data_IF_320047953006
#
_entry.id   IF_320047953006
#
_cell.length_a   1.000
_cell.length_b   1.000
_cell.length_c   1.000
_cell.angle_alpha   90.00
_cell.angle_beta   90.00
_cell.angle_gamma   90.00
#
_symmetry.space_group_name_H-M   'P 1'
#
loop_
_entity.id
_entity.type
_entity.pdbx_description
1 polymer ?
#
# COMPACT_ATOMS: atom_id res chain seq x y z
N UNK A 1 6.52 4.73 -11.09
CA UNK A 1 5.41 3.72 -11.58
C UNK A 1 5.24 2.90 -10.40
N UNK A 2 3.95 2.35 -9.76
CA UNK A 2 3.52 1.56 -8.48
C UNK A 2 3.55 0.45 -9.02
N UNK A 3 3.93 -0.79 -9.14
CA UNK A 3 3.55 -2.11 -9.04
C UNK A 3 2.47 -2.87 -8.17
N UNK A 4 1.12 -3.02 -8.11
CA UNK A 4 0.37 -3.19 -6.98
C UNK A 4 -0.32 -4.79 -7.23
N UNK A 5 0.13 -5.34 -5.87
CA UNK A 5 -0.39 -7.08 -6.14
C UNK A 5 -1.01 -7.09 -4.69
N UNK A 6 -1.92 -8.18 -4.66
CA UNK A 6 -1.76 -9.05 -3.76
C UNK A 6 -1.18 -9.92 -3.76
N UNK A 7 -0.20 -9.90 -2.43
CA UNK A 7 0.81 -10.61 -1.88
C UNK A 7 0.60 -11.70 -1.38
N UNK A 8 0.71 -13.56 -1.23
CA UNK A 8 0.50 -13.80 -0.56
C UNK A 8 1.57 -14.47 0.08
N UNK A 9 2.89 -13.81 0.32
CA UNK A 9 4.03 -14.27 1.25
C UNK A 9 3.39 -13.27 2.43
N UNK A 10 2.93 -12.00 2.22
CA UNK A 10 3.04 -10.98 3.08
C UNK A 10 1.54 -11.00 3.70
N UNK A 11 0.38 -11.44 2.78
CA UNK A 11 -0.54 -12.33 3.45
C UNK A 11 -0.18 -13.52 4.87
N UNK A 12 0.28 -14.43 4.07
CA UNK A 12 0.51 -15.54 5.11
C UNK A 12 1.45 -14.62 6.61
N UNK A 13 2.36 -13.88 6.26
CA UNK A 13 2.89 -13.41 7.47
C UNK A 13 2.17 -12.51 8.60
N UNK A 14 0.92 -12.02 8.30
CA UNK A 14 0.18 -11.33 8.75
C UNK A 14 -0.79 -12.03 9.49
N UNK A 15 -1.28 -13.31 8.73
CA UNK A 15 -1.96 -14.26 9.06
C UNK A 15 -1.08 -15.52 10.52
N UNK A 16 0.34 -15.17 10.59
CA UNK A 16 0.77 -15.91 10.97
C UNK A 16 1.00 -15.29 12.61
N UNK A 17 1.49 -13.62 12.28
CA UNK A 17 0.93 -12.57 13.25
C UNK A 17 0.35 -12.32 14.23
N UNK A 18 -1.42 -12.19 13.35
CA UNK A 18 -2.61 -12.56 14.05
C UNK A 18 -3.29 -13.62 14.89
N UNK A 19 -2.66 -14.79 14.47
CA UNK A 19 -2.79 -16.13 14.94
C UNK A 19 -4.24 -16.74 13.94
N UNK A 20 -4.53 -17.73 14.25
CA UNK A 20 -5.87 -18.79 13.40
C UNK A 20 -7.38 -18.31 13.99
N UNK A 21 -7.00 -18.52 15.10
CA UNK A 21 -8.44 -17.65 15.78
C UNK A 21 -9.00 -15.92 15.41
N UNK A 22 -8.10 -15.08 14.41
CA UNK A 22 -8.54 -13.77 14.21
C UNK A 22 -8.37 -13.79 12.78
N UNK A 23 -7.59 -14.53 11.81
CA UNK A 23 -8.10 -14.46 10.24
C UNK A 23 -9.27 -14.93 9.85
N UNK A 24 -10.74 -13.86 10.10
CA UNK A 24 -11.75 -14.44 9.28
C UNK A 24 -11.46 -13.17 7.85
N UNK A 25 -10.57 -13.46 7.25
CA UNK A 25 -10.47 -12.87 5.64
C UNK A 25 -9.65 -13.65 4.91
N UNK A 26 -9.95 -14.22 4.12
CA UNK A 26 -9.63 -15.19 2.81
C UNK A 26 -8.47 -14.11 2.08
N UNK A 27 -6.94 -14.96 1.31
CA UNK A 27 -6.94 -14.77 0.14
C UNK A 27 -7.42 -14.69 -1.21
N UNK A 28 -7.82 -13.13 -1.78
CA UNK A 28 -8.13 -13.45 -3.20
C UNK A 28 -7.81 -14.30 -4.17
N UNK A 29 -8.96 -15.74 -4.67
CA UNK A 29 -8.91 -16.39 -5.44
C UNK A 29 -7.86 -15.74 -6.76
N UNK A 30 -7.89 -14.72 -7.43
CA UNK A 30 -7.53 -14.14 -8.44
C UNK A 30 -7.17 -12.66 -7.76
N UNK A 31 -6.45 -12.08 -8.12
CA UNK A 31 -5.68 -11.17 -8.20
C UNK A 31 -4.59 -10.50 -8.92
N UNK A 32 -5.26 -9.54 -10.40
CA UNK A 32 -3.90 -9.36 -11.19
C UNK A 32 -3.52 -8.11 -11.14
N UNK A 33 -2.17 -8.04 -11.14
CA UNK A 33 -1.16 -7.04 -11.51
C UNK A 33 -1.90 -5.80 -11.92
N UNK A 34 -1.71 -4.75 -11.01
CA UNK A 34 -1.95 -3.57 -11.56
C UNK A 34 -0.86 -2.35 -11.29
N UNK A 35 -0.44 -1.93 -12.93
CA UNK A 35 0.66 -0.81 -12.83
C UNK A 35 -0.07 0.68 -13.08
N UNK A 36 0.42 1.61 -11.80
CA UNK A 36 -0.12 2.61 -11.89
C UNK A 36 0.93 3.71 -11.93
N UNK A 37 0.97 4.38 -13.14
CA UNK A 37 1.59 5.75 -13.01
C UNK A 37 1.39 6.45 -11.53
N UNK A 38 2.73 6.66 -11.16
CA UNK A 38 3.05 7.42 -9.87
C UNK A 38 2.79 9.12 -10.47
N UNK A 39 1.90 9.91 -10.60
CA UNK A 39 1.86 11.38 -11.00
C UNK A 39 1.46 12.57 -10.14
N UNK A 40 2.34 13.45 -10.05
CA UNK A 40 1.89 14.26 -9.26
C UNK A 40 2.78 14.61 -7.83
N UNK A 41 2.76 15.52 -7.20
CA UNK A 41 3.71 16.09 -6.02
C UNK A 41 2.88 14.56 -4.65
N UNK A 42 1.90 14.31 -5.27
CA UNK A 42 1.48 13.59 -3.78
C UNK A 42 0.62 12.48 -4.69
N UNK A 43 0.63 11.30 -3.94
CA UNK A 43 -0.03 9.57 -4.26
C UNK A 43 -0.72 9.17 -3.22
N UNK A 44 -2.32 9.18 -3.10
CA UNK A 44 -2.91 8.78 -1.63
C UNK A 44 -2.86 7.44 -1.75
N UNK A 45 -2.83 6.53 -1.09
CA UNK A 45 -2.67 5.15 -0.99
C UNK A 45 -4.07 4.59 0.07
N UNK A 46 -4.96 4.50 -0.39
CA UNK A 46 -6.12 3.31 0.18
C UNK A 46 -7.14 2.74 -0.41
N UNK A 47 -8.36 3.07 0.59
CA UNK A 47 -9.70 3.02 -0.21
C UNK A 47 -10.66 3.81 -0.30
N UNK A 48 -11.25 4.22 -1.74
CA UNK A 48 -12.22 5.50 -1.66
C UNK A 48 -13.30 5.22 -0.43
N UNK A 49 -13.61 6.08 0.10
CA UNK A 49 -14.84 6.37 0.79
C UNK A 49 -16.15 6.82 0.47
N UNK A 50 -17.39 6.12 0.53
CA UNK A 50 -18.50 6.18 0.27
C UNK A 50 -18.96 7.91 0.57
N UNK A 51 -18.89 8.10 1.85
CA UNK A 51 -19.24 8.63 2.54
C UNK A 51 -18.65 10.19 1.97
N UNK A 52 -17.24 10.61 1.57
CA UNK A 52 -16.59 11.98 0.90
C UNK A 52 -17.15 11.53 -0.40
N UNK A 53 -16.37 10.42 -0.94
CA UNK A 53 -16.07 10.45 -2.61
C UNK A 53 -15.07 10.72 -2.81
N UNK A 54 -14.19 10.69 -2.14
CA UNK A 54 -12.72 10.86 -2.39
C UNK A 54 -12.21 9.67 -2.96
N UNK A 55 -11.76 9.81 -3.94
CA UNK A 55 -10.60 8.67 -4.85
C UNK A 55 -9.23 8.78 -4.63
N UNK A 56 -8.67 7.70 -3.91
CA UNK A 56 -7.38 8.28 -3.89
C UNK A 56 -6.46 7.76 -5.31
N UNK A 57 -4.89 7.90 -5.29
CA UNK A 57 -4.70 8.08 -7.17
C UNK A 57 -4.41 6.16 -6.98
N UNK A 58 -4.04 5.68 -5.77
CA UNK A 58 -4.05 4.13 -5.58
C UNK A 58 -5.08 4.03 -4.91
N UNK A 59 -6.32 3.42 -5.63
CA UNK A 59 -7.25 2.84 -5.12
C UNK A 59 -7.69 1.26 -4.66
N UNK A 60 -6.99 1.05 -3.69
CA UNK A 60 -7.30 -0.33 -3.41
C UNK A 60 -8.81 -0.84 -2.58
N UNK A 61 -9.83 -0.09 -3.41
CA UNK A 61 -11.39 -0.62 -3.64
C UNK A 61 -11.66 -1.48 -4.75
N UNK A 62 -10.65 -1.44 -5.91
CA UNK A 62 -10.53 -1.86 -7.47
C UNK A 62 -10.12 -3.89 -6.69
N UNK A 63 -10.88 -4.46 -7.45
CA UNK A 63 -10.87 -5.73 -7.11
C UNK A 63 -9.75 -6.01 -7.35
N UNK A 64 -9.06 -7.20 -6.24
CA UNK A 64 -9.66 -6.89 -5.40
C UNK A 64 -9.56 -6.19 -4.38
N UNK A 65 -10.32 -6.08 -3.29
CA UNK A 65 -10.38 -5.31 -2.22
C UNK A 65 -9.75 -5.77 -1.14
N UNK A 66 -8.59 -4.94 -0.31
CA UNK A 66 -8.38 -5.29 0.55
C UNK A 66 -8.68 -4.79 1.81
N UNK A 67 -9.47 -5.63 2.52
CA UNK A 67 -10.39 -5.13 3.88
C UNK A 67 -9.16 -4.52 5.04
N UNK A 68 -8.05 -4.97 5.51
CA UNK A 68 -6.86 -4.23 5.83
C UNK A 68 -6.82 -2.70 5.46
N UNK A 69 -6.70 -2.32 4.48
CA UNK A 69 -6.96 -1.02 3.95
C UNK A 69 -8.07 0.26 4.71
N UNK A 70 -6.73 0.78 5.40
CA UNK A 70 -8.19 2.21 5.69
C UNK A 70 -8.18 2.97 4.59
N UNK A 71 -9.21 4.26 4.64
CA UNK A 71 -9.54 5.06 3.74
C UNK A 71 -8.15 6.03 3.12
N UNK A 72 -7.58 6.40 3.92
CA UNK A 72 -6.12 7.15 4.08
C UNK A 72 -5.21 6.09 4.92
N UNK A 73 -4.24 5.16 3.77
CA UNK A 73 -3.60 4.33 4.69
C UNK A 73 -2.29 5.07 4.33
N UNK A 74 -1.28 4.84 3.38
CA UNK A 74 -0.56 5.87 3.15
C UNK A 74 -0.41 6.83 1.95
N UNK A 75 0.80 7.85 1.94
CA UNK A 75 1.57 8.73 1.17
C UNK A 75 2.18 8.62 0.83
N UNK A 76 2.45 8.98 -0.66
CA UNK A 76 4.00 8.96 -1.36
C UNK A 76 3.82 10.53 -1.50
N UNK A 77 4.96 10.71 -1.70
CA UNK A 77 5.47 12.53 -1.63
C UNK A 77 6.86 12.63 -2.24
N UNK A 78 6.29 12.78 -3.58
CA UNK A 78 7.84 13.36 -4.13
C UNK A 78 8.37 14.24 -3.85
N UNK A 79 9.58 14.40 -4.16
CA UNK A 79 10.78 15.25 -3.28
C UNK A 79 11.50 15.96 -4.85
N UNK A 80 11.43 17.01 -4.67
CA UNK A 80 12.74 17.59 -5.95
C UNK A 80 13.64 17.39 -6.56
N UNK A 81 14.15 16.51 -5.97
CA UNK A 81 15.58 15.22 -6.53
C UNK A 81 14.72 14.16 -7.32
N UNK A 82 13.37 14.11 -7.68
CA UNK A 82 12.70 13.02 -8.37
C UNK A 82 12.96 11.51 -7.23
N UNK A 83 13.15 11.90 -5.78
CA UNK A 83 13.05 10.41 -5.11
C UNK A 83 11.32 10.57 -3.99
N UNK A 84 10.98 9.79 -3.65
CA UNK A 84 9.50 9.51 -3.11
C UNK A 84 10.29 9.17 -1.71
N UNK A 85 9.20 9.60 -0.56
CA UNK A 85 8.94 8.86 0.60
C UNK A 85 7.52 8.68 1.09
N UNK A 86 7.29 7.39 1.94
CA UNK A 86 5.94 7.33 2.19
C UNK A 86 5.89 7.93 3.79
N UNK A 87 4.53 8.24 3.43
CA UNK A 87 4.07 9.02 5.08
C UNK A 87 2.94 7.51 5.58
N UNK A 88 2.48 7.19 6.69
CA UNK A 88 1.45 6.93 7.13
C UNK A 88 0.77 8.13 8.15
N UNK A 89 -0.20 8.55 7.50
CA UNK A 89 -1.00 9.57 8.23
C UNK A 89 -1.68 8.93 9.28
N UNK A 90 -1.63 7.82 10.05
CA UNK A 90 -2.60 7.07 10.89
C UNK A 90 -3.34 5.78 10.73
N UNK A 91 -3.16 5.19 9.46
CA UNK A 91 -3.83 4.38 9.54
C UNK A 91 -4.14 2.97 10.30
N UNK A 92 -5.16 1.92 10.32
CA UNK A 92 -5.58 1.24 11.65
C UNK A 92 -4.35 -0.28 11.26
N UNK A 93 -4.21 -0.33 10.08
CA UNK A 93 -3.48 -1.78 10.18
C UNK A 93 -1.75 -1.78 10.15
N UNK A 94 -1.24 -0.39 9.64
CA UNK A 94 -0.36 0.02 10.06
C UNK A 94 1.02 -0.20 8.53
N UNK A 95 1.77 0.82 8.02
CA UNK A 95 2.35 0.58 6.97
C UNK A 95 3.54 -0.29 6.97
N UNK A 96 4.07 -1.18 6.34
CA UNK A 96 5.62 -1.38 6.91
C UNK A 96 6.12 -1.91 5.49
N UNK A 97 7.72 -2.30 5.72
CA UNK A 97 8.48 -1.82 4.28
C UNK A 97 9.54 -2.96 4.09
N UNK A 98 9.91 -3.19 3.33
CA UNK A 98 10.72 -4.27 2.48
C UNK A 98 10.54 -5.48 3.23
N UNK A 99 9.93 -5.97 3.67
CA UNK A 99 9.63 -7.48 4.65
C UNK A 99 10.05 -7.57 6.26
N UNK A 100 10.39 -5.96 6.50
CA UNK A 100 10.50 -5.75 7.91
C UNK A 100 8.53 -6.19 8.73
N UNK A 101 8.90 -6.32 9.95
CA UNK A 101 7.62 -6.51 10.73
C UNK A 101 6.98 -4.95 11.69
N UNK A 102 8.35 -4.73 11.54
CA UNK A 102 8.37 -3.13 12.36
C UNK A 102 7.60 -2.28 11.39
N UNK A 103 6.75 -1.67 11.61
CA UNK A 103 5.67 -0.26 10.98
C UNK A 103 6.39 0.81 11.06
N UNK A 104 6.42 1.59 10.12
CA UNK A 104 6.92 3.19 9.79
C UNK A 104 6.15 3.80 10.47
N UNK A 105 7.09 5.00 11.63
CA UNK A 105 5.93 5.89 12.09
C UNK A 105 5.01 6.37 11.72
N UNK A 106 3.98 6.64 12.54
CA UNK A 106 2.97 8.05 11.67
C UNK A 106 3.14 9.29 11.76
N UNK A 107 3.01 10.24 10.96
CA UNK A 107 3.40 11.16 10.45
C UNK A 107 4.90 11.53 9.97
N UNK A 108 5.63 10.49 9.72
CA UNK A 108 7.04 10.69 9.65
C UNK A 108 7.26 10.18 7.96
N UNK A 109 7.69 11.23 7.22
CA UNK A 109 8.56 10.86 5.98
C UNK A 109 9.52 10.14 5.76
N UNK A 110 9.79 8.62 5.43
CA UNK A 110 10.29 8.04 5.36
C UNK A 110 10.90 7.64 3.60
N UNK A 111 12.30 7.52 3.45
CA UNK A 111 12.78 7.42 2.29
C UNK A 111 12.20 6.36 1.65
N UNK A 112 11.79 6.17 0.38
CA UNK A 112 11.24 4.73 -0.32
C UNK A 112 12.29 5.09 -2.22
N UNK A 113 12.44 4.22 -2.51
CA UNK A 113 12.89 4.14 -4.08
C UNK A 113 12.22 2.92 -4.92
N UNK A 114 13.43 2.96 -5.86
CA UNK A 114 12.94 1.76 -6.82
C UNK A 114 13.35 0.45 -6.01
N UNK A 115 12.56 -0.31 -6.39
CA UNK A 115 12.54 -1.89 -5.86
C UNK A 115 11.88 -1.81 -4.23
N UNK A 116 11.77 -1.03 -3.60
CA UNK A 116 11.47 -0.74 -2.52
C UNK A 116 9.87 -1.46 -2.70
N UNK A 117 9.01 -2.43 -1.03
CA UNK A 117 7.83 -2.70 -1.21
C UNK A 117 7.70 -2.28 -0.05
N UNK A 118 6.23 -1.64 -0.42
CA UNK A 118 5.42 -0.99 0.90
C UNK A 118 4.04 -1.91 1.13
N UNK A 119 3.88 -1.73 2.77
CA UNK A 119 2.92 -3.38 2.69
C UNK A 119 1.74 -2.51 3.48
N UNK A 120 0.79 -2.70 2.85
CA UNK A 120 -0.50 -2.11 3.84
C UNK A 120 -2.25 -3.03 3.93
N UNK A 121 -2.63 -3.22 4.39
CA UNK A 121 -3.88 -3.76 5.22
C UNK A 121 -3.08 -5.30 4.71
N UNK A 122 -4.24 -6.39 4.65
CA UNK A 122 -4.16 -7.62 5.22
C UNK A 122 -3.19 -8.72 3.94
N UNK A 123 -3.23 -7.77 2.39
CA UNK A 123 -2.39 -8.65 1.42
C UNK A 123 -1.30 -7.86 0.55
N UNK A 124 -2.03 -6.25 0.36
CA UNK A 124 -1.36 -5.53 -0.24
C UNK A 124 -0.14 -5.32 0.19
N UNK A 125 0.40 -5.39 -1.45
CA UNK A 125 1.98 -4.68 -1.29
C UNK A 125 2.24 -3.94 -2.85
N UNK A 126 2.88 -2.77 -2.48
CA UNK A 126 3.41 -1.89 -3.69
C UNK A 126 4.47 -1.74 -3.66
N UNK A 127 5.06 -1.84 -5.24
CA UNK A 127 6.51 -2.04 -5.53
C UNK A 127 7.41 -0.39 -6.26
N UNK A 128 7.57 0.04 -6.11
CA UNK A 128 7.93 1.29 -6.78
C UNK A 128 8.92 0.97 -7.51
N UNK A 129 8.73 1.31 -8.90
CA UNK A 129 9.81 0.99 -10.11
C UNK A 129 9.76 2.67 -10.67
N UNK A 130 11.00 2.67 -11.89
CA UNK A 130 11.14 3.60 -12.31
C UNK A 130 10.06 3.30 -13.28
N UNK A 131 9.35 4.56 -13.83
CA UNK A 131 8.81 4.58 -14.90
C UNK A 131 9.84 4.87 -16.45
N UNK A 132 9.59 3.74 -17.31
CA UNK A 132 9.41 4.26 -18.46
C UNK A 132 8.84 5.25 -19.00
N UNK A 133 9.73 6.50 -19.24
CA UNK A 133 8.60 7.48 -19.89
C UNK A 133 8.55 6.84 -21.08
N UNK A 134 7.42 6.62 -21.63
CA UNK A 134 6.60 6.77 -23.21
C UNK A 134 6.80 7.54 -24.06
#
# INVERSE_FOLDING_TARGET
MANVIADRDYFDSVVAEEGPDVARIAFPPYAPERRIPLNGPQIRIGRRSSATGDVPEIDLREPPEDPGVSHVHAVLLAKPDGTWTVVDPGSTNRTCLNGSIEPIPFNVEVPVGEGDRIHVGAWTTITLRRGEAT
#
